data_IF_611673854390
#
_entry.id   IF_611673854390
#
_cell.length_a   1.000
_cell.length_b   1.000
_cell.length_c   1.000
_cell.angle_alpha   90.00
_cell.angle_beta   90.00
_cell.angle_gamma   90.00
#
_symmetry.space_group_name_H-M   'P 1'
#
loop_
_entity.id
_entity.type
_entity.pdbx_description
1 polymer ?
#
# COMPACT_ATOMS: atom_id res chain seq x y z
N UNK A 1 -44.00 -11.28 22.88
CA UNK A 1 -44.47 -10.94 21.67
C UNK A 1 -44.33 -9.14 20.92
N UNK A 2 -43.35 -9.53 20.09
CA UNK A 2 -42.34 -8.30 20.08
C UNK A 2 -43.98 -7.44 18.63
N UNK A 3 -43.87 -6.39 19.31
CA UNK A 3 -44.58 -4.99 18.77
C UNK A 3 -43.73 -4.65 17.48
N UNK A 4 -44.83 -5.55 16.61
CA UNK A 4 -44.04 -5.30 14.88
C UNK A 4 -44.43 -3.75 14.64
N UNK A 5 -43.11 -2.87 14.24
CA UNK A 5 -43.63 -2.08 13.73
C UNK A 5 -44.19 -1.58 12.30
N UNK A 6 -44.68 -0.53 12.25
CA UNK A 6 -45.44 0.23 11.17
C UNK A 6 -44.76 -0.04 9.74
N UNK A 7 -45.73 -0.01 8.93
CA UNK A 7 -44.72 0.10 7.95
C UNK A 7 -43.66 1.08 7.40
N UNK A 8 -44.52 2.52 8.10
CA UNK A 8 -44.01 3.87 8.07
C UNK A 8 -42.92 4.07 9.08
N UNK A 9 -43.03 3.46 10.28
CA UNK A 9 -41.95 3.45 10.88
C UNK A 9 -40.65 2.95 10.54
N UNK A 10 -40.66 1.48 10.25
CA UNK A 10 -39.60 0.74 9.53
C UNK A 10 -39.24 1.94 8.22
N UNK A 11 -39.61 2.58 7.49
CA UNK A 11 -39.35 2.87 6.17
C UNK A 11 -38.14 4.05 6.88
N UNK A 12 -39.01 5.07 8.04
CA UNK A 12 -37.90 6.04 8.27
C UNK A 12 -37.05 5.91 8.88
N UNK A 13 -36.83 4.58 9.73
CA UNK A 13 -35.95 4.63 10.59
C UNK A 13 -34.65 3.60 9.04
N UNK A 14 -35.09 2.87 8.43
CA UNK A 14 -34.02 2.41 7.41
C UNK A 14 -33.59 3.26 6.13
N UNK A 15 -34.45 4.73 6.49
CA UNK A 15 -33.76 5.73 5.55
C UNK A 15 -32.73 6.46 6.39
N UNK A 16 -32.25 6.47 7.58
CA UNK A 16 -31.17 6.89 8.49
C UNK A 16 -30.05 6.31 8.34
N UNK A 17 -30.29 4.66 8.41
CA UNK A 17 -29.57 3.65 8.31
C UNK A 17 -28.66 3.56 6.97
N UNK A 18 -29.54 3.80 6.00
CA UNK A 18 -29.52 3.70 4.47
C UNK A 18 -27.93 4.65 4.16
N UNK A 19 -28.53 5.93 4.28
CA UNK A 19 -27.41 7.37 4.44
C UNK A 19 -26.12 6.84 5.34
N UNK A 20 -26.07 6.59 6.46
CA UNK A 20 -24.80 5.89 7.00
C UNK A 20 -24.35 4.98 6.17
N UNK A 21 -24.98 3.83 6.11
CA UNK A 21 -24.40 2.88 4.97
C UNK A 21 -23.77 2.97 3.64
N UNK A 22 -24.35 4.21 3.04
CA UNK A 22 -23.99 4.50 1.82
C UNK A 22 -22.52 5.01 1.86
N UNK A 23 -22.23 6.03 2.75
CA UNK A 23 -21.59 6.58 3.01
C UNK A 23 -20.14 5.96 3.37
N UNK A 24 -20.46 5.11 4.35
CA UNK A 24 -19.41 3.82 5.08
C UNK A 24 -18.70 2.99 3.65
N UNK A 25 -20.03 2.28 2.83
CA UNK A 25 -19.67 1.74 1.54
C UNK A 25 -18.66 2.51 0.33
N UNK A 26 -18.93 4.08 0.49
CA UNK A 26 -18.13 4.34 -0.44
C UNK A 26 -16.97 5.16 0.30
N UNK A 27 -16.55 5.12 1.96
CA UNK A 27 -15.22 5.35 2.12
C UNK A 27 -14.61 4.24 1.93
N UNK A 28 -15.29 2.80 2.60
CA UNK A 28 -14.21 1.32 2.33
C UNK A 28 -13.88 1.08 0.99
N UNK A 29 -14.98 1.63 -0.20
CA UNK A 29 -15.12 1.31 -1.31
C UNK A 29 -13.33 2.15 -1.99
N UNK A 30 -13.12 3.64 -1.31
CA UNK A 30 -12.04 4.26 -2.04
C UNK A 30 -11.06 4.36 -1.30
N UNK A 31 -11.11 4.00 0.10
CA UNK A 31 -9.69 3.38 0.90
C UNK A 31 -9.37 1.88 0.20
N UNK A 32 -10.23 1.21 -0.07
CA UNK A 32 -9.64 0.09 -0.72
C UNK A 32 -8.96 0.25 -2.51
N UNK A 33 -9.71 1.05 -2.87
CA UNK A 33 -9.05 1.03 -4.26
C UNK A 33 -7.64 2.12 -4.35
N UNK A 34 -7.78 3.16 -3.27
CA UNK A 34 -6.39 3.84 -3.09
C UNK A 34 -5.22 3.07 -2.67
N UNK A 35 -5.32 2.26 -1.69
CA UNK A 35 -4.49 1.14 -1.53
C UNK A 35 -3.75 0.33 -2.22
N UNK A 36 -5.30 -0.68 -2.58
CA UNK A 36 -5.14 -1.46 -3.87
C UNK A 36 -4.02 -1.03 -5.13
N UNK A 37 -4.47 0.22 -5.54
CA UNK A 37 -4.00 0.99 -6.73
C UNK A 37 -2.51 1.20 -6.40
N UNK A 38 -2.04 1.81 -5.35
CA UNK A 38 -0.66 1.64 -5.00
C UNK A 38 0.11 1.17 -5.11
N UNK A 39 -0.69 -0.27 -4.46
CA UNK A 39 -0.21 -1.36 -4.07
C UNK A 39 0.45 -2.24 -5.89
N UNK A 40 0.03 -2.05 -6.44
CA UNK A 40 -0.43 -2.70 -8.04
C UNK A 40 0.92 -1.77 -8.47
N UNK A 41 0.49 -0.20 -8.76
CA UNK A 41 1.98 0.41 -9.01
C UNK A 41 3.16 -0.13 -8.79
N UNK A 42 2.82 -0.34 -7.03
CA UNK A 42 4.48 0.01 -6.91
C UNK A 42 4.87 -1.61 -6.96
N UNK A 43 4.51 -2.48 -7.27
CA UNK A 43 4.65 -4.08 -7.79
C UNK A 43 4.63 -4.16 -9.05
N UNK A 44 4.07 -3.75 -9.74
CA UNK A 44 4.18 -3.81 -11.29
C UNK A 44 5.39 -3.47 -11.55
N UNK A 45 5.82 -4.75 -11.99
CA UNK A 45 7.39 -4.63 -12.43
C UNK A 45 7.77 -4.20 -14.05
N UNK A 46 7.21 -3.22 -13.75
CA UNK A 46 7.23 -2.43 -15.19
C UNK A 46 7.48 -0.90 -15.26
N UNK A 47 7.28 -0.16 -14.23
CA UNK A 47 6.89 1.32 -13.88
C UNK A 47 8.36 2.07 -12.93
N UNK A 48 9.31 1.22 -12.87
CA UNK A 48 10.55 1.86 -12.67
C UNK A 48 10.68 2.43 -13.27
N UNK A 49 10.80 4.40 -12.76
CA UNK A 49 11.27 5.12 -13.32
C UNK A 49 12.61 4.45 -13.66
N UNK A 50 13.63 4.82 -15.06
CA UNK A 50 14.62 4.16 -15.05
C UNK A 50 15.61 5.51 -14.51
N UNK A 51 15.76 5.90 -13.63
CA UNK A 51 17.06 6.60 -13.01
C UNK A 51 17.76 5.30 -12.95
N UNK A 52 18.78 5.35 -13.13
CA UNK A 52 20.06 4.28 -13.20
C UNK A 52 20.17 4.99 -11.63
N UNK A 53 20.45 4.27 -10.59
CA UNK A 53 20.98 4.16 -9.43
C UNK A 53 22.30 4.25 -9.38
N UNK A 54 23.03 5.43 -9.48
CA UNK A 54 24.44 5.70 -9.13
C UNK A 54 24.74 4.61 -8.13
N UNK A 55 24.63 3.45 -7.97
CA UNK A 55 25.22 2.54 -7.09
C UNK A 55 26.67 3.15 -7.00
N UNK A 56 26.97 4.03 -6.07
CA UNK A 56 28.77 3.83 -5.60
C UNK A 56 29.18 2.74 -5.39
N UNK A 57 29.47 2.43 -7.02
CA UNK A 57 30.81 1.20 -7.09
C UNK A 57 31.73 1.41 -6.20
N UNK A 58 31.54 0.43 -5.09
CA UNK A 58 32.67 0.33 -3.94
C UNK A 58 33.80 0.40 -4.62
N UNK A 59 34.70 1.54 -5.06
CA UNK A 59 35.72 1.19 -5.58
C UNK A 59 36.74 0.56 -4.29
N UNK A 60 37.05 -0.78 -4.58
CA UNK A 60 37.52 -1.53 -4.52
C UNK A 60 39.16 -1.06 -4.05
N UNK A 61 39.38 -0.49 -3.28
CA UNK A 61 40.34 -0.26 -2.69
C UNK A 61 41.78 -1.08 -2.47
N UNK A 62 42.31 -1.51 -4.10
CA UNK A 62 43.25 -2.70 -4.54
C UNK A 62 44.23 -2.42 -3.04
N UNK A 63 44.21 -3.91 -2.31
CA UNK A 63 45.00 -4.02 -0.96
C UNK A 63 46.57 -3.66 -2.05
N UNK A 64 47.39 -2.39 -1.77
CA UNK A 64 49.20 -2.35 -2.16
C UNK A 64 49.55 -3.96 -1.46
N UNK A 65 49.88 -4.43 -2.66
CA UNK A 65 50.80 -5.21 -2.41
C UNK A 65 51.86 -5.96 -1.39
N UNK A 66 51.36 -7.23 -0.61
CA UNK A 66 52.23 -7.66 0.59
C UNK A 66 53.62 -7.51 0.10
N UNK A 67 54.70 -6.85 0.78
CA UNK A 67 56.29 -7.52 0.29
C UNK A 67 56.19 -9.46 0.88
N UNK A 68 55.94 -10.08 -0.08
CA UNK A 68 56.39 -11.51 0.50
C UNK A 68 57.70 -10.99 1.68
N UNK A 69 57.45 -12.54 2.38
CA UNK A 69 58.09 -12.99 3.44
C UNK A 69 59.45 -13.08 2.88
N UNK A 70 60.82 -12.64 2.93
CA UNK A 70 61.81 -13.53 2.73
C UNK A 70 62.73 -13.38 4.32
N UNK A 71 62.67 -14.23 5.08
CA UNK A 71 63.32 -14.60 6.00
C UNK A 71 64.60 -15.28 5.19
N UNK A 72 66.34 -14.87 5.26
CA UNK A 72 66.81 -15.80 6.68
C UNK A 72 67.50 -14.57 7.80
#
# INVERSE_FOLDING_TARGET
>A
MSAGWTPAEKAAFDARRKSRNTALGLLLGALVLLFFGITVVRMAPGLQNGKPQPGFSQAQPSSPAQPRQAAP
#
